data_IF_369687720668
#
_entry.id   IF_369687720668
#
_cell.length_a   1.000
_cell.length_b   1.000
_cell.length_c   1.000
_cell.angle_alpha   90.00
_cell.angle_beta   90.00
_cell.angle_gamma   90.00
#
_symmetry.space_group_name_H-M   'P 1'
#
loop_
_entity.id
_entity.type
_entity.pdbx_description
1 polymer ?
#
# COMPACT_ATOMS: atom_id res chain seq x y z
N UNK A 1 6.44 6.92 -4.28
CA UNK A 1 7.05 7.71 -2.59
C UNK A 1 7.48 5.83 -1.87
N UNK A 2 8.45 6.11 -0.97
CA UNK A 2 9.08 4.91 -0.44
C UNK A 2 8.15 4.60 1.22
N UNK A 3 7.85 3.24 1.39
CA UNK A 3 7.41 2.40 2.57
C UNK A 3 8.59 1.84 3.04
N UNK A 4 8.82 2.11 4.42
CA UNK A 4 9.29 0.35 5.37
C UNK A 4 8.10 -0.17 6.38
N UNK A 5 8.72 -1.51 6.45
CA UNK A 5 7.81 -2.30 7.55
C UNK A 5 8.12 -1.58 8.59
N UNK A 6 7.03 -2.12 9.69
CA UNK A 6 7.36 -1.73 11.19
C UNK A 6 7.85 -3.12 11.68
N UNK A 7 8.64 -3.18 12.98
CA UNK A 7 8.60 -4.00 13.83
C UNK A 7 7.90 -5.61 13.57
N UNK A 8 6.32 -5.42 13.52
CA UNK A 8 5.83 -6.45 13.35
C UNK A 8 5.50 -6.71 11.64
N UNK A 9 6.60 -6.34 11.41
CA UNK A 9 6.20 -6.70 9.30
C UNK A 9 5.16 -5.78 8.51
N UNK A 10 4.54 -4.93 9.32
CA UNK A 10 3.41 -3.91 9.01
C UNK A 10 3.50 -2.73 8.22
N UNK A 11 2.81 -2.63 7.20
CA UNK A 11 3.09 -1.13 6.94
C UNK A 11 1.91 0.30 7.29
N UNK A 12 1.17 -0.61 8.55
CA UNK A 12 -0.10 0.28 8.73
C UNK A 12 -1.21 1.16 7.58
N UNK A 13 -1.34 -0.19 6.44
CA UNK A 13 -2.29 0.32 5.63
C UNK A 13 -3.44 -0.75 5.31
N UNK A 14 -4.50 0.20 5.29
CA UNK A 14 -5.71 -1.23 4.81
C UNK A 14 -6.43 -0.29 3.48
N UNK A 15 -6.79 -1.75 2.23
CA UNK A 15 -6.87 -1.00 0.86
C UNK A 15 -8.18 -1.67 0.29
N UNK A 16 -8.79 -1.12 -0.35
CA UNK A 16 -10.11 -1.39 -0.60
C UNK A 16 -10.06 -1.28 -2.32
N UNK A 17 -10.49 -2.58 -2.66
CA UNK A 17 -10.56 -3.39 -4.64
C UNK A 17 -11.95 -2.37 -4.95
N UNK A 18 -11.95 -1.62 -5.70
CA UNK A 18 -13.17 -0.88 -6.19
C UNK A 18 -13.15 -0.49 -7.58
N UNK A 19 -13.79 -1.03 -8.27
CA UNK A 19 -13.89 -0.68 -10.26
C UNK A 19 -12.22 -1.36 -10.60
N UNK A 20 -12.18 -2.57 -10.48
CA UNK A 20 -10.71 -2.57 -10.71
C UNK A 20 -9.28 -1.96 -10.19
N UNK A 21 -9.56 -0.93 -9.30
CA UNK A 21 -8.69 0.18 -8.97
C UNK A 21 -8.78 -0.25 -6.77
N UNK A 22 -7.04 -0.44 -6.84
CA UNK A 22 -6.94 -0.44 -5.27
C UNK A 22 -7.15 0.61 -4.63
N UNK A 23 -7.71 1.13 -3.51
CA UNK A 23 -7.98 2.56 -2.86
C UNK A 23 -7.46 2.67 -1.25
N UNK A 24 -6.67 3.46 -1.46
CA UNK A 24 -6.33 3.35 0.21
C UNK A 24 -7.95 3.50 1.10
N UNK A 25 -8.65 2.86 2.58
CA UNK A 25 -9.63 2.93 3.12
C UNK A 25 -9.23 3.23 4.24
N UNK A 26 -8.22 2.52 4.89
CA UNK A 26 -7.46 3.31 5.92
C UNK A 26 -5.94 3.39 6.20
N UNK A 27 -5.24 4.77 6.98
CA UNK A 27 -3.73 4.65 6.93
C UNK A 27 -4.05 4.94 8.37
N UNK A 28 -2.86 4.12 9.33
CA UNK A 28 -2.94 3.46 10.85
C UNK A 28 -2.31 5.07 11.00
N UNK A 29 -2.52 5.53 12.19
CA UNK A 29 -1.32 6.87 12.78
C UNK A 29 -0.08 6.32 12.99
N UNK A 30 1.33 7.16 12.69
CA UNK A 30 2.13 6.80 13.14
C UNK A 30 2.96 5.31 12.65
N UNK A 31 2.57 4.95 11.63
CA UNK A 31 2.68 4.21 10.93
C UNK A 31 3.33 4.12 9.49
N UNK A 32 4.33 3.34 8.74
CA UNK A 32 5.19 3.85 7.64
C UNK A 32 4.11 4.27 6.36
N UNK A 33 3.11 4.15 6.18
CA UNK A 33 1.81 4.69 5.19
C UNK A 33 2.01 6.19 5.69
N UNK A 34 1.55 5.63 6.76
CA UNK A 34 1.24 7.77 7.53
C UNK A 34 2.60 8.42 7.10
N UNK A 35 3.69 8.23 7.56
CA UNK A 35 4.85 8.31 7.59
C UNK A 35 5.23 8.87 6.10
N UNK A 36 5.07 7.77 5.24
CA UNK A 36 5.19 8.21 4.05
C UNK A 36 3.75 8.93 3.01
N UNK A 37 3.43 9.62 3.89
CA UNK A 37 1.78 10.56 3.67
C UNK A 37 1.55 9.97 2.49
N UNK A 38 0.63 8.64 2.58
CA UNK A 38 -0.79 8.20 2.20
C UNK A 38 -1.83 8.72 2.98
N UNK A 39 -2.85 8.63 2.25
CA UNK A 39 -3.97 9.69 2.61
C UNK A 39 -5.35 8.65 2.61
N UNK A 40 -6.59 8.40 3.46
CA UNK A 40 -7.91 8.03 2.46
C UNK A 40 -7.85 8.79 1.74
N UNK A 41 -8.38 7.67 0.19
CA UNK A 41 -9.01 8.00 -0.93
C UNK A 41 -7.63 8.00 -1.90
N UNK A 42 -6.53 8.14 -1.58
CA UNK A 42 -5.33 7.79 -2.70
C UNK A 42 -5.68 6.15 -3.27
N UNK A 43 -5.54 6.59 -5.11
CA UNK A 43 -5.63 5.02 -5.48
C UNK A 43 -4.21 4.49 -5.83
N UNK A 44 -3.70 3.44 -5.38
CA UNK A 44 -2.66 2.81 -5.44
C UNK A 44 -2.80 2.61 -7.13
N UNK A 45 -1.99 3.17 -7.59
CA UNK A 45 -1.45 2.42 -9.15
C UNK A 45 -0.44 1.05 -9.13
N UNK A 46 0.75 0.95 -8.46
CA UNK A 46 1.87 0.32 -8.76
C UNK A 46 2.39 -0.07 -6.75
N UNK A 47 2.64 -0.84 -6.68
CA UNK A 47 3.67 -1.25 -5.64
C UNK A 47 4.64 -2.55 -5.65
N UNK A 48 6.06 -2.18 -5.80
CA UNK A 48 7.30 -3.10 -5.76
C UNK A 48 7.46 -2.83 -7.26
N UNK A 49 6.80 -2.25 -8.22
CA UNK A 49 7.24 -2.15 -9.71
C UNK A 49 6.42 -2.93 -10.23
N UNK A 50 5.39 -3.16 -9.60
CA UNK A 50 4.20 -3.69 -10.12
C UNK A 50 3.01 -3.30 -10.11
N UNK A 51 2.18 -3.35 -11.60
CA UNK A 51 0.71 -3.04 -11.64
C UNK A 51 -0.18 -3.71 -10.73
N UNK A 52 -0.82 -2.63 -9.88
CA UNK A 52 -2.15 -3.81 -9.14
C UNK A 52 -3.50 -3.48 -9.84
N UNK A 53 -3.36 -2.79 -10.88
CA UNK A 53 -4.87 -2.85 -11.66
C UNK A 53 -5.53 -4.61 -11.56
N UNK A 54 -6.66 -4.16 -11.67
CA UNK A 54 -7.57 -5.38 -11.52
C UNK A 54 -7.02 -6.44 -10.23
N UNK A 55 -6.37 -5.74 -8.77
CA UNK A 55 -5.81 -6.61 -8.31
C UNK A 55 -7.13 -6.46 -7.13
N UNK A 56 -6.95 -7.97 -6.26
CA UNK A 56 -8.09 -7.77 -4.78
C UNK A 56 -7.18 -7.63 -3.91
N UNK A 57 -7.90 -7.14 -2.81
CA UNK A 57 -7.27 -7.06 -1.65
C UNK A 57 -6.45 -7.91 -1.18
N UNK A 58 -6.88 -8.78 -1.16
CA UNK A 58 -5.72 -10.42 -0.85
C UNK A 58 -4.27 -10.55 -1.15
N UNK A 59 -4.79 -10.08 -2.71
CA UNK A 59 -2.76 -9.85 -4.02
C UNK A 59 -2.22 -9.08 -3.22
N UNK A 60 -2.81 -7.40 -3.09
CA UNK A 60 -2.13 -6.49 -2.51
C UNK A 60 -1.70 -6.89 -1.04
N UNK A 61 -2.45 -7.74 -0.56
CA UNK A 61 -1.62 -8.03 0.61
C UNK A 61 -0.53 -8.96 1.27
N UNK A 62 -0.99 -10.07 0.20
CA UNK A 62 0.11 -10.75 -0.61
C UNK A 62 1.69 -10.03 -0.67
N UNK A 63 1.30 -8.89 -2.07
CA UNK A 63 2.25 -8.33 -2.34
C UNK A 63 3.41 -7.44 -1.21
N UNK A 64 2.50 -6.76 -0.52
CA UNK A 64 2.87 -6.22 0.26
C UNK A 64 3.89 -6.50 1.75
N UNK A 65 3.31 -7.87 1.98
CA UNK A 65 3.94 -9.28 2.85
C UNK A 65 4.90 -9.23 2.18
N UNK A 66 5.07 -10.13 0.86
CA UNK A 66 6.40 -10.24 0.20
C UNK A 66 7.39 -9.13 -0.14
N UNK A 67 6.86 -7.80 -0.17
CA UNK A 67 8.06 -7.05 -0.61
C UNK A 67 9.13 -7.06 0.80
N UNK A 68 10.20 -6.52 0.45
CA UNK A 68 10.88 -6.28 1.52
C UNK A 68 10.62 -5.90 2.13
N UNK A 69 11.46 -5.65 3.64
CA UNK A 69 11.32 -4.76 4.65
C UNK A 69 11.30 -3.13 4.00
N UNK A 70 12.60 -2.82 3.70
CA UNK A 70 12.61 -1.76 3.23
C UNK A 70 12.41 -1.19 1.96
N UNK A 71 12.46 0.27 1.43
CA UNK A 71 12.26 0.53 0.25
C UNK A 71 11.17 -0.10 -1.02
N UNK A 72 9.85 -0.35 -0.18
CA UNK A 72 8.62 -0.53 -0.80
C UNK A 72 8.45 0.66 -1.73
N UNK A 73 8.72 0.69 -3.02
CA UNK A 73 7.98 1.84 -3.66
C UNK A 73 6.22 1.23 -3.63
N UNK A 74 5.83 2.60 -3.45
CA UNK A 74 4.13 3.08 -4.00
C UNK A 74 4.25 3.94 -4.90
N UNK A 75 3.49 3.37 -5.89
CA UNK A 75 2.93 4.84 -6.77
C UNK A 75 1.43 5.38 -6.62
N UNK A 76 1.16 5.90 -6.15
CA UNK A 76 -0.37 6.70 -5.72
C UNK A 76 -0.97 7.79 -6.69
N UNK A 77 -1.93 7.82 -6.91
CA UNK A 77 -2.49 9.01 -7.98
C UNK A 77 -3.32 9.51 -6.65
N UNK A 78 -3.85 10.98 -6.37
CA UNK A 78 -4.69 11.59 -5.73
C UNK A 78 -6.15 11.96 -6.53
#
# INVERSE_FOLDING_TARGET
MNLCKDRDGKIGLRVHSVNNGIFVCLVSPNSPAALAGLRFGDQILEIAGHSVAGYSMDQVHKLLKAAPVNGIQVIVRD
#
